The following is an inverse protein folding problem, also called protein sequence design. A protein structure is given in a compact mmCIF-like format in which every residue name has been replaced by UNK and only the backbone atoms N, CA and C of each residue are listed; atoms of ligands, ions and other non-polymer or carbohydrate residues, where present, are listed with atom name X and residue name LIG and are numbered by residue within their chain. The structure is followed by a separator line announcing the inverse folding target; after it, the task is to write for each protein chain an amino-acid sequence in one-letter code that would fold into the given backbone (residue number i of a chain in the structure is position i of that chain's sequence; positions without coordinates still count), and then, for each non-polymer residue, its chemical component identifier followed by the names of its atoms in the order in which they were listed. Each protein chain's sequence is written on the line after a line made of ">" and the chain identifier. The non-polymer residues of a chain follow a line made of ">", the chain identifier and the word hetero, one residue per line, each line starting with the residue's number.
data_IF_114656111013
#
_entry.id   IF_114656111013
#
_cell.length_a   1.000
_cell.length_b   1.000
_cell.length_c   1.000
_cell.angle_alpha   90.00
_cell.angle_beta   90.00
_cell.angle_gamma   90.00
#
_symmetry.space_group_name_H-M   'P 1'
#
loop_
_entity.id
_entity.type
_entity.pdbx_description
1 polymer ?
#
# COMPACT_ATOMS: atom_id res chain seq x y z
N UNK A 1 -6.35 -13.51 22.98
CA UNK A 1 -5.32 -13.47 21.91
C UNK A 1 -5.45 -14.55 21.06
N UNK A 2 -6.24 -15.32 20.95
CA UNK A 2 -5.99 -16.69 19.66
C UNK A 2 -6.77 -16.87 18.67
N UNK A 3 -8.24 -15.39 18.68
CA UNK A 3 -9.08 -15.28 17.56
C UNK A 3 -8.23 -14.81 16.59
N UNK A 4 -7.19 -13.21 17.08
CA UNK A 4 -6.94 -12.32 16.16
C UNK A 4 -5.41 -13.01 15.72
N UNK A 5 -4.85 -13.61 16.45
CA UNK A 5 -3.86 -14.54 15.58
C UNK A 5 -4.66 -15.43 14.38
N UNK A 6 -5.35 -16.66 14.97
CA UNK A 6 -6.30 -17.62 13.94
C UNK A 6 -6.69 -16.55 12.61
N UNK A 7 -7.14 -15.25 12.73
CA UNK A 7 -7.93 -14.35 11.79
C UNK A 7 -6.87 -13.67 10.79
N UNK A 8 -5.58 -13.23 11.76
CA UNK A 8 -4.44 -13.17 10.36
C UNK A 8 -3.69 -14.23 10.22
N UNK A 9 -3.57 -15.18 10.56
CA UNK A 9 -3.20 -16.46 9.96
C UNK A 9 -4.00 -16.83 8.78
N UNK A 10 -5.14 -16.43 8.70
CA UNK A 10 -6.50 -17.31 7.62
C UNK A 10 -6.46 -15.89 6.43
N UNK A 11 -6.21 -14.90 6.57
CA UNK A 11 -6.05 -13.37 5.96
C UNK A 11 -5.01 -14.00 5.01
N UNK A 12 -3.44 -15.13 5.65
CA UNK A 12 -2.70 -14.59 4.68
C UNK A 12 -2.75 -15.78 3.95
N UNK A 13 -3.03 -17.15 4.38
CA UNK A 13 -3.46 -18.31 3.90
C UNK A 13 -4.40 -17.27 2.55
N UNK A 14 -5.47 -16.98 2.79
CA UNK A 14 -6.67 -16.03 1.22
C UNK A 14 -5.28 -15.75 0.51
N UNK A 15 -4.53 -14.84 1.14
CA UNK A 15 -3.83 -14.13 -0.13
C UNK A 15 -2.66 -14.70 -0.86
N UNK A 16 -2.54 -16.11 0.41
CA UNK A 16 -1.40 -16.54 -0.80
C UNK A 16 -1.80 -17.46 -1.70
N UNK A 17 -3.60 -18.08 -1.37
CA UNK A 17 -4.31 -18.96 -2.17
C UNK A 17 -4.73 -17.88 -3.89
N UNK A 18 -4.85 -16.71 -3.66
CA UNK A 18 -4.84 -15.82 -4.88
C UNK A 18 -3.58 -15.66 -5.80
N UNK A 19 -4.36 -15.89 -7.21
CA UNK A 19 -3.55 -16.02 -8.18
C UNK A 19 -2.61 -14.91 -8.49
N UNK A 20 -3.14 -13.54 -7.87
CA UNK A 20 -2.48 -12.18 -7.93
C UNK A 20 -2.94 -11.60 -6.62
N UNK A 21 -1.95 -10.36 -6.31
CA UNK A 21 -2.99 -9.53 -5.34
C UNK A 21 -2.22 -8.10 -6.04
N UNK A 22 -2.23 -6.45 -5.35
CA UNK A 22 -1.62 -5.99 -5.31
C UNK A 22 -1.28 -5.36 -3.89
N UNK A 23 -0.38 -4.37 -3.63
CA UNK A 23 0.12 -3.82 -2.17
C UNK A 23 -0.67 -1.91 -2.36
N UNK A 24 -1.32 -1.87 -1.34
CA UNK A 24 -1.48 -0.13 -1.20
C UNK A 24 -0.81 -0.07 0.16
N UNK A 25 0.56 0.81 -0.11
CA UNK A 25 1.05 1.55 1.21
C UNK A 25 0.83 2.89 1.42
N UNK A 26 1.04 3.30 2.54
CA UNK A 26 0.73 4.31 3.29
C UNK A 26 1.68 4.61 4.37
N UNK A 27 2.48 5.61 4.48
CA UNK A 27 3.66 5.80 5.69
C UNK A 27 3.34 6.68 6.47
N UNK A 28 2.92 7.03 7.85
CA UNK A 28 2.65 7.68 8.97
C UNK A 28 3.95 7.52 10.08
N UNK A 29 3.72 8.85 10.36
CA UNK A 29 4.92 8.85 11.94
C UNK A 29 3.29 8.68 13.14
N UNK A 30 4.27 7.72 13.78
CA UNK A 30 2.90 7.19 15.38
C UNK A 30 3.35 8.61 16.57
N UNK A 31 2.29 8.52 17.37
CA UNK A 31 2.61 9.68 18.16
C UNK A 31 3.82 9.45 18.98
N UNK A 32 4.58 8.54 18.66
CA UNK A 32 6.11 8.06 19.48
C UNK A 32 6.92 8.78 18.88
N UNK A 33 6.86 9.42 17.49
CA UNK A 33 7.87 9.64 16.31
C UNK A 33 8.66 9.20 15.63
N UNK A 34 8.06 7.38 15.71
CA UNK A 34 8.33 6.19 14.67
C UNK A 34 7.54 6.20 13.76
N UNK A 35 8.45 5.96 12.83
CA UNK A 35 8.05 5.96 11.69
C UNK A 35 7.33 4.68 10.98
N UNK A 36 6.16 4.55 10.41
CA UNK A 36 5.05 3.10 10.55
C UNK A 36 4.89 3.43 8.78
N UNK A 37 4.82 1.76 8.12
CA UNK A 37 4.50 1.63 6.85
C UNK A 37 3.24 0.68 7.12
N UNK A 38 2.10 1.73 6.78
CA UNK A 38 0.66 0.52 6.50
C UNK A 38 0.92 -0.25 5.38
N UNK A 39 0.20 -1.65 5.61
CA UNK A 39 0.41 -2.23 4.36
C UNK A 39 -0.88 -3.10 4.21
N UNK A 40 -2.02 -2.77 3.29
CA UNK A 40 -3.30 -3.38 2.65
C UNK A 40 -2.89 -4.17 1.61
N UNK A 41 -3.36 -5.29 1.58
CA UNK A 41 -3.58 -5.90 0.07
C UNK A 41 -4.24 -6.11 -0.13
N UNK A 42 -4.51 -5.83 -1.62
CA UNK A 42 -5.73 -6.08 -2.71
C UNK A 42 -5.82 -7.43 -3.27
N UNK A 43 -6.47 -8.54 -3.01
CA UNK A 43 -6.20 -9.75 -3.75
C UNK A 43 -7.73 -10.21 -4.43
N UNK A 44 -7.82 -11.27 -5.41
CA UNK A 44 -8.29 -11.79 -6.08
C UNK A 44 -9.13 -13.55 -5.62
N UNK A 45 -10.16 -13.52 -4.91
CA UNK A 45 -10.62 -14.74 -4.64
C UNK A 45 -11.39 -15.22 -5.89
N UNK A 46 -11.03 -16.80 -6.46
CA UNK A 46 -11.92 -17.08 -7.49
C UNK A 46 -13.15 -17.83 -6.63
N UNK A 47 -14.39 -17.89 -6.91
CA UNK A 47 -15.32 -18.36 -6.69
C UNK A 47 -15.45 -19.60 -7.01
N UNK A 48 -15.79 -21.08 -6.43
CA UNK A 48 -15.69 -22.16 -7.33
C UNK A 48 -16.82 -22.61 -6.88
N UNK A 49 -17.83 -23.55 -8.25
CA UNK A 49 -18.67 -24.45 -7.58
C UNK A 49 -18.43 -25.59 -6.83
N UNK A 50 -19.37 -26.88 -6.69
CA UNK A 50 -18.91 -27.81 -5.79
C UNK A 50 -18.41 -28.70 -6.59
N UNK A 51 -17.86 -28.65 -8.30
CA UNK A 51 -17.32 -28.89 -9.22
C UNK A 51 -15.71 -28.54 -9.15
N UNK A 52 -15.70 -27.77 -8.19
CA UNK A 52 -14.02 -26.85 -8.41
C UNK A 52 -14.06 -26.07 -9.51
N UNK A 53 -15.22 -25.73 -10.28
CA UNK A 53 -15.37 -25.02 -11.46
C UNK A 53 -15.34 -23.53 -11.04
N UNK A 54 -14.39 -22.58 -11.84
CA UNK A 54 -14.63 -21.11 -11.63
C UNK A 54 -15.81 -20.57 -12.00
N UNK A 55 -16.48 -19.97 -11.09
CA UNK A 55 -18.04 -19.51 -11.34
C UNK A 55 -17.91 -17.94 -10.98
N UNK A 56 -17.17 -17.35 -10.19
CA UNK A 56 -17.47 -15.80 -10.21
C UNK A 56 -15.97 -15.82 -9.61
N UNK A 57 -15.63 -14.06 -9.36
CA UNK A 57 -14.47 -13.75 -8.92
C UNK A 57 -14.69 -12.81 -7.62
N UNK A 58 -14.54 -12.49 -6.78
CA UNK A 58 -14.24 -11.45 -5.75
C UNK A 58 -13.17 -10.54 -5.59
N UNK A 59 -13.23 -9.63 -5.51
CA UNK A 59 -11.49 -8.75 -4.75
C UNK A 59 -12.50 -8.53 -3.02
N UNK A 60 -10.87 -8.68 -2.58
CA UNK A 60 -10.61 -8.28 -1.24
C UNK A 60 -9.38 -7.33 -0.94
N UNK A 61 -10.08 -6.35 -0.25
CA UNK A 61 -9.04 -5.45 0.43
C UNK A 61 -8.93 -5.55 1.88
N UNK A 62 -7.46 -6.17 2.37
CA UNK A 62 -7.21 -6.20 3.63
C UNK A 62 -5.85 -6.14 4.52
N UNK A 63 -6.39 -4.56 5.22
CA UNK A 63 -5.35 -4.47 6.16
C UNK A 63 -4.33 -5.62 7.06
N UNK A 64 -2.97 -5.40 7.18
CA UNK A 64 -2.57 -6.78 7.94
C UNK A 64 -1.49 -5.86 8.40
N UNK A 65 -1.54 -4.66 8.86
CA UNK A 65 -0.37 -4.15 10.26
C UNK A 65 0.13 -2.83 9.68
N UNK A 66 0.52 -2.19 10.82
CA UNK A 66 1.74 -1.35 10.73
C UNK A 66 3.00 -1.76 10.86
N UNK A 67 4.06 -1.78 10.09
CA UNK A 67 5.37 -2.39 10.26
C UNK A 67 6.34 -1.02 10.02
N UNK A 68 7.04 -1.18 11.18
CA UNK A 68 8.39 0.11 11.92
C UNK A 68 9.36 0.31 10.66
N UNK A 69 9.38 1.52 10.57
CA UNK A 69 10.56 1.66 9.42
C UNK A 69 11.62 2.27 9.68
N UNK A 70 12.91 1.53 9.76
CA UNK A 70 14.02 2.93 10.39
C UNK A 70 14.61 3.62 9.03
N UNK A 71 14.97 2.64 8.02
CA UNK A 71 15.50 2.96 6.84
C UNK A 71 13.76 3.75 6.15
N UNK A 72 14.26 4.92 5.91
CA UNK A 72 12.90 5.94 4.59
C UNK A 72 13.99 5.88 3.48
N UNK A 73 14.80 5.03 2.90
CA UNK A 73 15.70 5.34 1.57
C UNK A 73 14.61 4.12 0.84
N UNK A 74 14.57 4.05 -0.36
CA UNK A 74 13.73 3.24 -1.37
C UNK A 74 14.07 1.52 -1.44
N UNK A 75 15.60 1.64 -0.85
CA UNK A 75 16.05 0.31 -0.48
C UNK A 75 15.62 -0.08 0.83
N UNK A 76 15.55 0.68 1.52
CA UNK A 76 14.82 0.30 3.07
C UNK A 76 13.45 -0.44 2.72
N UNK A 77 12.95 0.70 2.26
CA UNK A 77 11.28 0.16 2.06
C UNK A 77 11.07 -1.48 1.79
N UNK A 78 11.71 -1.01 0.42
CA UNK A 78 11.70 -2.43 -0.54
C UNK A 78 12.20 -3.94 0.29
N UNK A 79 13.26 -3.97 1.25
CA UNK A 79 13.36 -4.54 1.94
C UNK A 79 12.67 -4.99 3.19
N UNK A 80 12.05 -4.00 4.08
CA UNK A 80 10.96 -4.54 4.54
C UNK A 80 9.30 -4.86 3.86
N UNK A 81 9.48 -4.83 2.86
CA UNK A 81 8.18 -5.31 2.21
C UNK A 81 8.52 -6.89 1.34
N UNK A 82 10.07 -6.91 1.08
CA UNK A 82 10.13 -7.81 0.62
C UNK A 82 10.41 -9.32 1.63
N UNK A 83 10.67 -8.61 3.14
CA UNK A 83 11.09 -9.31 4.15
C UNK A 83 9.23 -10.07 4.70
N UNK A 84 8.74 -9.07 4.57
CA UNK A 84 6.91 -9.16 4.76
C UNK A 84 6.66 -10.36 4.16
N UNK A 85 6.97 -10.10 2.99
CA UNK A 85 6.25 -11.56 2.01
C UNK A 85 6.71 -12.68 2.57
N UNK A 86 8.08 -12.81 2.21
CA UNK A 86 8.88 -13.96 2.70
C UNK A 86 8.54 -14.77 3.84
N UNK A 87 7.97 -13.93 5.08
CA UNK A 87 8.17 -14.20 6.16
C UNK A 87 6.67 -14.65 6.45
N UNK A 88 5.57 -14.25 5.63
CA UNK A 88 4.40 -15.66 5.06
C UNK A 88 4.00 -15.89 4.01
N UNK A 89 5.11 -16.36 3.25
CA UNK A 89 5.40 -17.27 2.31
C UNK A 89 4.64 -17.00 0.68
N UNK A 90 4.38 -15.48 0.74
CA UNK A 90 3.82 -15.17 -0.24
C UNK A 90 4.95 -14.60 -1.41
N UNK A 91 4.50 -14.99 -2.69
CA UNK A 91 5.31 -14.48 -3.28
C UNK A 91 4.97 -13.33 -4.13
N UNK A 92 6.25 -12.34 -4.40
CA UNK A 92 6.16 -11.29 -4.91
C UNK A 92 6.02 -10.81 -6.64
N UNK A 93 5.77 -12.58 -7.29
CA UNK A 93 5.54 -12.84 -8.53
C UNK A 93 4.22 -12.68 -9.00
N UNK A 94 3.08 -12.91 -7.90
CA UNK A 94 1.88 -12.60 -7.93
C UNK A 94 1.45 -10.80 -7.64
N UNK A 95 2.24 -10.32 -7.60
CA UNK A 95 1.95 -8.87 -7.41
C UNK A 95 1.48 -8.50 -8.40
N UNK A 96 1.10 -7.62 -8.71
CA UNK A 96 0.44 -7.34 -10.18
C UNK A 96 0.28 -5.26 -10.00
N UNK A 97 0.76 -5.18 -8.85
CA UNK A 97 -0.29 -3.70 -8.65
C UNK A 97 0.70 -3.13 -7.56
N UNK A 98 0.89 -1.71 -7.50
CA UNK A 98 1.58 -1.36 -6.18
C UNK A 98 1.10 0.21 -6.23
N UNK A 99 0.91 0.94 -5.05
CA UNK A 99 -0.08 1.79 -4.81
C UNK A 99 0.37 2.81 -3.56
N UNK A 100 0.80 3.77 -4.08
CA UNK A 100 1.37 4.97 -2.86
C UNK A 100 1.48 6.22 -3.03
N UNK A 101 1.80 7.03 -2.38
CA UNK A 101 2.37 8.41 -2.50
C UNK A 101 3.30 8.79 -3.75
N UNK A 102 3.69 10.45 -4.31
CA UNK A 102 4.56 10.54 -4.93
C UNK A 102 5.96 10.92 -4.66
N UNK A 103 5.70 10.43 -2.82
CA UNK A 103 7.64 10.82 -2.56
C UNK A 103 8.29 10.21 -3.96
N UNK A 104 9.35 11.39 -4.23
CA UNK A 104 10.73 11.31 -4.73
C UNK A 104 11.20 9.48 -4.65
N UNK A 105 11.11 9.14 -2.76
CA UNK A 105 12.09 8.34 -2.40
C UNK A 105 11.15 6.85 -2.83
N UNK A 106 9.64 7.06 -3.02
CA UNK A 106 8.53 5.81 -3.60
C UNK A 106 8.50 6.05 -4.74
N UNK A 107 7.92 6.94 -5.45
CA UNK A 107 7.70 7.09 -7.22
C UNK A 107 8.53 7.23 -8.18
N UNK A 108 9.96 7.80 -7.72
CA UNK A 108 11.41 7.16 -8.67
C UNK A 108 11.55 6.54 -9.95
N UNK A 109 11.88 6.74 -10.78
CA UNK A 109 11.41 5.77 -11.91
C UNK A 109 12.58 4.89 -11.97
N UNK A 110 13.93 5.25 -11.21
CA UNK A 110 15.44 4.59 -11.70
C UNK A 110 15.32 4.05 -10.08
N UNK A 111 15.78 4.81 -8.66
CA UNK A 111 16.02 4.27 -7.55
C UNK A 111 14.83 4.74 -6.70
N UNK A 112 13.28 4.82 -7.16
CA UNK A 112 12.37 4.82 -6.42
C UNK A 112 11.95 3.24 -5.71
N UNK A 113 11.28 3.24 -4.64
CA UNK A 113 10.74 2.09 -4.48
C UNK A 113 10.16 1.40 -5.68
N UNK A 114 9.21 2.03 -6.71
CA UNK A 114 8.31 1.52 -7.40
C UNK A 114 9.28 0.90 -8.77
N UNK A 115 10.58 1.17 -8.72
CA UNK A 115 11.36 0.80 -9.99
C UNK A 115 11.63 -0.39 -9.09
N UNK A 116 12.22 -0.12 -7.94
CA UNK A 116 13.12 -1.53 -7.14
C UNK A 116 11.72 -2.53 -6.89
N UNK A 117 10.92 -2.05 -6.85
CA UNK A 117 10.09 -3.34 -6.88
C UNK A 117 9.12 -3.76 -8.03
N UNK A 118 9.24 -2.78 -8.85
CA UNK A 118 8.78 -3.82 -10.60
C UNK A 118 10.12 -4.31 -10.95
N UNK A 119 11.46 -4.10 -10.78
CA UNK A 119 12.60 -5.33 -10.68
C UNK A 119 12.25 -6.53 -10.17
N UNK A 120 11.60 -6.71 -8.98
CA UNK A 120 11.55 -8.03 -8.55
C UNK A 120 10.19 -8.88 -8.54
N UNK A 121 8.86 -7.99 -8.90
CA UNK A 121 7.88 -8.51 -9.39
C UNK A 121 7.79 -7.71 -10.85
N UNK A 122 7.65 -8.08 -11.39
CA UNK A 122 7.53 -7.50 -13.46
C UNK A 122 5.91 -6.98 -13.48
N UNK A 123 5.13 -7.87 -13.14
CA UNK A 123 4.23 -7.25 -13.22
C UNK A 123 3.65 -6.35 -12.29
N UNK A 124 4.06 -6.19 -11.38
CA UNK A 124 3.80 -4.91 -9.91
C UNK A 124 3.52 -3.55 -10.48
N UNK A 125 2.69 -3.02 -11.25
CA UNK A 125 2.66 -1.77 -11.98
C UNK A 125 2.24 -0.78 -11.08
N UNK A 126 3.13 0.40 -10.81
CA UNK A 126 2.54 1.77 -9.93
C UNK A 126 1.78 2.37 -10.49
N UNK A 127 1.09 2.56 -9.24
CA UNK A 127 -0.28 3.28 -9.60
C UNK A 127 -0.22 4.31 -8.40
N UNK A 128 -0.36 5.54 -8.78
CA UNK A 128 -0.32 6.79 -8.05
C UNK A 128 -1.69 6.80 -7.35
N UNK A 129 -1.32 7.23 -5.74
CA UNK A 129 -2.64 7.77 -4.64
C UNK A 129 -3.75 8.40 -5.36
N UNK A 130 -5.08 8.15 -5.50
CA UNK A 130 -5.63 8.76 -6.33
C UNK A 130 -6.23 10.22 -4.67
N UNK A 131 -6.23 9.58 -3.48
CA UNK A 131 -6.97 10.48 -2.33
C UNK A 131 -5.57 11.84 -2.85
N UNK A 132 -3.96 11.61 -2.50
CA UNK A 132 -3.02 12.78 -2.76
C UNK A 132 -2.58 13.29 -3.76
N UNK A 133 -3.34 12.77 -5.02
CA UNK A 133 -3.56 13.39 -5.92
C UNK A 133 -4.76 14.57 -6.09
N UNK A 134 -6.09 14.26 -5.25
CA UNK A 134 -7.21 14.95 -5.10
C UNK A 134 -6.63 16.02 -4.51
N UNK A 135 -5.55 15.91 -2.71
CA UNK A 135 -5.54 16.79 -2.16
C UNK A 135 -4.37 17.95 -2.64
N UNK A 136 -3.57 17.46 -3.66
CA UNK A 136 -2.94 18.30 -4.65
C UNK A 136 -3.71 19.31 -5.11
N UNK A 137 -4.78 18.85 -6.11
CA UNK A 137 -5.46 19.83 -7.20
C UNK A 137 -5.99 20.68 -5.95
N UNK A 138 -6.80 20.33 -4.83
CA UNK A 138 -7.19 21.09 -3.93
C UNK A 138 -6.68 22.04 -3.65
N UNK A 139 -5.26 21.70 -2.70
CA UNK A 139 -4.48 22.98 -2.08
C UNK A 139 -3.79 23.56 -3.24
N UNK A 140 -3.45 23.45 -4.75
CA UNK A 140 -3.49 24.36 -6.03
C UNK A 140 -4.78 25.21 -5.81
N UNK A 141 -6.11 24.64 -5.78
CA UNK A 141 -7.11 25.45 -6.11
C UNK A 141 -7.28 26.47 -5.01
N UNK A 142 -6.91 26.12 -3.74
CA UNK A 142 -7.25 27.13 -2.63
C UNK A 142 -5.88 28.29 -2.73
N UNK A 143 -4.88 27.81 -2.91
CA UNK A 143 -3.51 28.04 -3.12
C UNK A 143 -3.64 29.28 -4.23
N UNK A 144 -4.42 29.24 -5.39
CA UNK A 144 -4.96 30.06 -6.37
C UNK A 144 -5.66 31.51 -5.83
N UNK A 145 -6.78 31.19 -4.77
CA UNK A 145 -7.44 32.13 -4.20
C UNK A 145 -6.95 32.58 -3.00
N UNK A 146 -6.91 33.77 -3.11
CA UNK A 146 -6.41 35.03 -2.03
C UNK A 146 -7.39 34.64 -0.32
N UNK A 147 -8.33 34.94 -0.88
CA UNK A 147 -9.53 35.03 0.43
C UNK A 147 -9.72 33.42 0.58
N UNK A 148 -9.30 32.26 0.26
CA UNK A 148 -8.93 31.26 0.81
C UNK A 148 -7.73 30.68 1.48
N UNK A 149 -6.84 31.58 0.85
CA UNK A 149 -5.46 31.44 1.61
C UNK A 149 -5.86 32.45 2.94
N UNK A 150 -6.00 33.24 2.97
CA UNK A 150 -6.04 34.37 4.40
C UNK A 150 -7.35 33.63 5.26
N UNK A 151 -7.81 33.18 4.71
CA UNK A 151 -9.23 32.09 5.99
C UNK A 151 -8.37 30.66 6.12
N UNK A 152 -7.45 29.88 5.83
CA UNK A 152 -7.16 28.80 6.08
C UNK A 152 -5.59 29.24 7.19
N UNK A 153 -5.06 30.61 6.65
CA UNK A 153 -3.59 30.83 7.53
C UNK A 153 -4.62 31.40 8.49
N UNK A 154 -5.83 32.07 8.98
CA UNK A 154 -6.28 32.66 10.18
C UNK A 154 -6.40 31.27 10.98
N UNK A 155 -7.17 30.15 9.91
CA UNK A 155 -7.71 29.02 11.06
C UNK A 155 -6.33 28.07 11.63
N UNK A 156 -5.35 28.25 10.31
CA UNK A 156 -4.55 27.33 10.95
C UNK A 156 -3.05 27.93 12.41
N UNK A 157 -3.55 29.62 12.38
CA UNK A 157 -2.94 30.21 13.67
C UNK A 157 -3.65 30.30 15.01
N UNK A 158 -4.45 29.29 14.93
CA UNK A 158 -5.92 29.45 16.06
C UNK A 158 -5.88 27.86 16.89
#
# INVERSE_FOLDING_TARGET
>A
MLLSKHAKTKIFEDINEAPFFSIIIDTIRDISKIDQMSIVFRYVKIIKSSENIPVDIKIFETFTGFYETHDHTASGLKQLIIKELEEKSISISKCVGQGYERANVMSGNYNGLQAKLKNRGKNADYIHCASHNLNFVLNDAVNGISESVNFFEVVEYL
#
